data_IF_989751175056
#
_entry.id   IF_989751175056
#
_cell.length_a   1.000
_cell.length_b   1.000
_cell.length_c   1.000
_cell.angle_alpha   90.00
_cell.angle_beta   90.00
_cell.angle_gamma   90.00
#
_symmetry.space_group_name_H-M   'P 1'
#
loop_
_entity.id
_entity.type
_entity.pdbx_description
1 polymer ?
#
# COMPACT_ATOMS: atom_id res chain seq x y z
N UNK A 1 -43.36 26.78 -25.68
CA UNK A 1 -44.05 25.17 -25.63
C UNK A 1 -42.62 24.63 -24.40
N UNK A 2 -42.94 23.99 -23.16
CA UNK A 2 -41.72 23.71 -22.69
C UNK A 2 -41.85 22.41 -22.80
N UNK A 3 -40.53 21.08 -22.90
CA UNK A 3 -40.53 20.23 -22.79
C UNK A 3 -40.13 19.20 -21.22
N UNK A 4 -40.88 18.61 -20.92
CA UNK A 4 -40.14 18.41 -19.39
C UNK A 4 -39.34 17.30 -19.55
N UNK A 5 -38.05 16.99 -18.44
CA UNK A 5 -36.80 16.29 -18.71
C UNK A 5 -37.24 14.81 -17.75
N UNK A 6 -37.35 14.08 -18.11
CA UNK A 6 -37.58 12.99 -17.48
C UNK A 6 -36.67 12.76 -16.34
N UNK A 7 -37.05 12.70 -15.11
CA UNK A 7 -36.72 12.46 -14.17
C UNK A 7 -36.58 10.91 -13.74
N UNK A 8 -35.60 10.54 -13.39
CA UNK A 8 -35.35 8.99 -12.92
C UNK A 8 -35.88 8.70 -11.22
N UNK A 9 -36.84 9.17 -10.94
CA UNK A 9 -37.53 8.80 -9.74
C UNK A 9 -38.17 7.33 -9.37
N UNK A 10 -37.92 6.28 -9.37
CA UNK A 10 -38.58 5.13 -9.33
C UNK A 10 -37.41 4.17 -8.22
N UNK A 11 -37.19 5.03 -6.99
CA UNK A 11 -36.80 3.89 -5.68
C UNK A 11 -37.89 3.98 -4.55
N UNK A 12 -39.21 3.01 -4.89
CA UNK A 12 -39.86 2.70 -3.69
C UNK A 12 -40.12 1.22 -3.57
N UNK A 13 -40.32 0.93 -2.74
CA UNK A 13 -41.03 -0.20 -2.15
C UNK A 13 -40.65 -1.96 -2.31
N UNK A 14 -39.29 -2.46 -1.69
CA UNK A 14 -39.31 -4.03 -1.41
C UNK A 14 -40.47 -4.05 -0.22
N UNK A 15 -41.24 -3.95 -0.09
CA UNK A 15 -42.65 -4.22 1.16
C UNK A 15 -43.86 -4.94 0.23
N UNK A 16 -43.76 -6.20 0.36
CA UNK A 16 -44.96 -7.27 0.15
C UNK A 16 -45.77 -6.80 -1.00
N UNK A 17 -45.28 -7.28 -2.14
CA UNK A 17 -46.53 -7.20 -3.63
C UNK A 17 -47.33 -8.90 -3.30
N UNK A 18 -48.90 -8.62 -3.45
CA UNK A 18 -49.13 -10.18 -3.78
C UNK A 18 -48.92 -10.63 -4.71
N UNK A 19 -48.66 -12.41 -4.54
CA UNK A 19 -48.54 -12.87 -5.95
C UNK A 19 -49.75 -12.97 -6.56
N UNK A 20 -49.65 -12.06 -7.33
CA UNK A 20 -50.23 -11.74 -9.42
C UNK A 20 -49.99 -13.04 -10.17
N UNK A 21 -50.45 -13.82 -9.85
CA UNK A 21 -50.67 -14.87 -11.37
C UNK A 21 -50.84 -14.67 -12.27
N UNK A 22 -49.65 -14.30 -13.65
CA UNK A 22 -49.47 -14.04 -14.44
C UNK A 22 -50.79 -14.77 -15.41
N UNK A 23 -51.26 -15.15 -16.88
CA UNK A 23 -51.78 -15.73 -17.52
C UNK A 23 -50.96 -16.14 -18.64
N UNK A 24 -50.84 -17.89 -18.54
CA UNK A 24 -49.68 -18.35 -19.50
C UNK A 24 -49.64 -18.52 -20.44
N UNK A 25 -50.10 -17.13 -21.35
CA UNK A 25 -50.27 -17.04 -22.56
C UNK A 25 -49.04 -15.53 -22.83
N UNK A 26 -49.23 -14.67 -22.03
CA UNK A 26 -48.02 -13.79 -21.66
C UNK A 26 -46.28 -14.32 -20.80
N UNK A 27 -46.34 -15.06 -21.15
CA UNK A 27 -45.15 -16.17 -21.00
C UNK A 27 -44.03 -16.48 -21.80
N UNK A 28 -44.42 -15.95 -23.15
CA UNK A 28 -43.22 -15.68 -24.10
C UNK A 28 -42.93 -14.47 -24.52
N UNK A 29 -43.47 -13.50 -24.03
CA UNK A 29 -43.13 -12.15 -23.63
C UNK A 29 -42.31 -11.40 -22.48
N UNK A 30 -41.94 -12.01 -21.46
CA UNK A 30 -41.02 -11.68 -20.53
C UNK A 30 -40.07 -12.80 -20.51
N UNK A 31 -39.72 -13.61 -21.95
CA UNK A 31 -38.61 -14.09 -21.89
C UNK A 31 -37.43 -12.83 -21.48
N UNK A 32 -36.80 -12.77 -20.70
CA UNK A 32 -35.58 -12.19 -20.21
C UNK A 32 -34.43 -12.85 -21.07
N UNK A 33 -33.95 -11.76 -22.12
CA UNK A 33 -32.96 -11.87 -22.80
C UNK A 33 -31.70 -12.52 -22.14
N UNK A 34 -31.31 -13.50 -22.05
CA UNK A 34 -29.87 -14.06 -21.35
C UNK A 34 -28.74 -13.14 -21.76
N UNK A 35 -28.78 -12.23 -21.31
CA UNK A 35 -27.49 -11.37 -21.81
C UNK A 35 -26.51 -12.44 -22.03
N UNK A 36 -25.99 -12.90 -23.08
CA UNK A 36 -24.65 -13.46 -23.22
C UNK A 36 -23.26 -13.17 -22.23
N UNK A 37 -23.17 -13.33 -21.16
CA UNK A 37 -21.84 -13.13 -20.32
C UNK A 37 -20.48 -13.09 -21.15
N UNK A 38 -19.46 -11.99 -21.09
CA UNK A 38 -18.55 -11.72 -21.81
C UNK A 38 -17.34 -12.87 -21.54
N UNK A 39 -17.58 -12.85 -20.20
CA UNK A 39 -16.69 -14.14 -19.84
C UNK A 39 -17.79 -15.30 -19.13
N UNK A 40 -17.33 -16.62 -18.53
CA UNK A 40 -18.16 -17.71 -18.28
C UNK A 40 -17.36 -17.99 -16.70
N UNK A 41 -16.47 -17.03 -16.69
CA UNK A 41 -15.79 -17.12 -15.63
C UNK A 41 -16.08 -16.17 -13.97
N UNK A 42 -16.36 -17.31 -13.13
CA UNK A 42 -16.98 -16.99 -11.62
C UNK A 42 -16.12 -15.98 -11.24
N UNK A 43 -16.56 -14.88 -10.87
CA UNK A 43 -16.05 -13.93 -9.98
C UNK A 43 -15.04 -14.37 -8.69
N UNK A 44 -14.07 -14.47 -8.92
CA UNK A 44 -13.07 -15.22 -8.15
C UNK A 44 -12.68 -13.41 -7.15
N UNK A 45 -12.85 -13.64 -5.60
CA UNK A 45 -12.27 -12.70 -4.71
C UNK A 45 -10.73 -12.83 -4.68
N UNK A 46 -9.85 -11.96 -4.34
CA UNK A 46 -8.62 -11.43 -3.78
C UNK A 46 -8.32 -12.67 -2.96
N UNK A 47 -7.53 -13.88 -3.00
CA UNK A 47 -7.29 -15.03 -2.04
C UNK A 47 -6.71 -13.75 -0.36
N UNK A 48 -6.07 -13.04 -0.82
CA UNK A 48 -5.30 -12.37 -0.06
C UNK A 48 -6.22 -10.60 0.88
N UNK A 49 -7.21 -10.59 -0.26
CA UNK A 49 -8.36 -9.56 0.67
C UNK A 49 -9.10 -9.71 1.65
N UNK A 50 -9.31 -11.12 1.55
CA UNK A 50 -10.35 -12.14 2.01
C UNK A 50 -10.32 -12.50 3.12
N UNK A 51 -8.67 -12.28 3.59
CA UNK A 51 -8.06 -12.83 4.80
C UNK A 51 -8.47 -11.66 6.09
N UNK A 52 -8.74 -11.91 7.13
CA UNK A 52 -9.14 -10.87 8.57
C UNK A 52 -7.99 -10.16 8.67
N UNK A 53 -7.82 -8.97 8.97
CA UNK A 53 -6.53 -8.51 9.21
C UNK A 53 -6.81 -8.35 11.09
N UNK A 54 -6.45 -9.40 12.05
CA UNK A 54 -5.72 -9.07 12.90
C UNK A 54 -5.23 -7.85 13.87
N UNK A 55 -5.92 -6.93 14.61
CA UNK A 55 -5.86 -5.70 15.26
C UNK A 55 -4.92 -6.32 17.04
N UNK A 56 -3.86 -5.81 16.91
CA UNK A 56 -3.20 -6.04 17.78
C UNK A 56 -3.70 -5.20 18.99
N UNK A 57 -3.14 -5.53 20.54
CA UNK A 57 -3.57 -4.77 21.51
C UNK A 57 -2.92 -3.00 21.55
N UNK A 58 -3.46 -2.00 22.03
CA UNK A 58 -3.35 -0.83 21.39
C UNK A 58 -3.29 -0.22 20.11
N UNK A 59 -3.69 -1.11 19.41
CA UNK A 59 -3.67 -0.32 18.19
C UNK A 59 -5.43 0.10 18.23
N UNK A 60 -5.57 1.30 17.13
CA UNK A 60 -7.38 1.62 16.81
C UNK A 60 -7.26 1.95 15.38
N UNK A 61 -8.48 1.83 14.97
CA UNK A 61 -8.49 2.12 13.84
C UNK A 61 -9.83 2.77 13.40
N UNK A 62 -9.53 3.77 12.79
CA UNK A 62 -10.99 4.89 12.39
C UNK A 62 -10.83 4.96 11.31
N UNK A 63 -11.89 4.69 10.49
CA UNK A 63 -12.43 4.65 9.23
C UNK A 63 -13.59 6.07 9.32
N UNK A 64 -12.77 6.97 8.49
CA UNK A 64 -13.43 8.39 7.89
C UNK A 64 -14.15 8.14 7.06
N UNK A 65 -15.16 8.92 7.00
CA UNK A 65 -16.55 9.24 5.98
C UNK A 65 -15.79 9.69 4.21
N UNK A 66 -16.04 9.11 3.44
CA UNK A 66 -16.24 9.82 2.19
C UNK A 66 -16.15 10.73 1.56
N UNK A 67 -14.73 11.93 1.72
CA UNK A 67 -14.73 13.03 1.43
C UNK A 67 -14.19 12.85 -0.25
N UNK A 68 -14.46 14.19 -0.50
CA UNK A 68 -13.88 14.64 -2.19
C UNK A 68 -13.59 15.79 -2.02
N UNK A 69 -11.90 16.12 -2.54
CA UNK A 69 -10.71 16.80 -2.64
C UNK A 69 -11.51 17.85 -3.90
N UNK A 70 -11.39 18.81 -3.60
CA UNK A 70 -11.33 19.62 -4.87
C UNK A 70 -10.22 20.03 -5.29
N UNK A 71 -10.41 19.58 -6.74
CA UNK A 71 -9.63 19.61 -7.74
C UNK A 71 -9.64 20.31 -8.65
N UNK A 72 -9.22 21.91 -9.07
CA UNK A 72 -9.61 22.41 -10.03
C UNK A 72 -9.48 21.75 -11.94
N UNK A 73 -8.51 21.00 -11.92
CA UNK A 73 -8.12 19.80 -13.24
C UNK A 73 -8.96 18.77 -13.03
N UNK A 74 -9.71 18.47 -12.82
CA UNK A 74 -10.19 16.98 -12.70
C UNK A 74 -11.63 17.33 -12.99
N UNK A 75 -12.47 17.04 -13.77
CA UNK A 75 -13.98 16.84 -14.02
C UNK A 75 -14.43 15.88 -13.38
N UNK A 76 -13.67 14.65 -13.03
CA UNK A 76 -14.01 13.68 -12.16
C UNK A 76 -13.99 13.49 -10.88
N UNK A 77 -14.50 13.61 -9.96
CA UNK A 77 -14.69 13.43 -8.68
C UNK A 77 -14.94 12.43 -8.51
N UNK A 78 -13.76 11.48 -7.96
CA UNK A 78 -13.74 10.22 -6.88
C UNK A 78 -13.76 10.55 -5.89
N UNK A 79 -14.56 10.55 -4.85
CA UNK A 79 -14.64 10.13 -3.21
C UNK A 79 -13.52 9.05 -2.86
N UNK A 80 -13.35 9.82 -1.62
CA UNK A 80 -11.55 8.81 -1.03
C UNK A 80 -12.29 8.89 0.68
N UNK A 81 -12.53 7.68 1.26
CA UNK A 81 -11.97 7.82 2.81
C UNK A 81 -10.67 7.52 3.07
N UNK A 82 -10.23 8.25 4.18
CA UNK A 82 -9.23 8.43 5.15
C UNK A 82 -9.39 6.96 6.19
N UNK A 83 -8.45 6.50 5.91
CA UNK A 83 -8.45 5.47 7.64
C UNK A 83 -7.05 5.58 8.35
N UNK A 84 -7.42 6.02 9.44
CA UNK A 84 -6.39 6.27 9.99
C UNK A 84 -6.20 5.71 11.12
N UNK A 85 -4.78 4.72 11.72
CA UNK A 85 -4.34 3.67 12.54
C UNK A 85 -3.59 4.47 13.26
N UNK A 86 -3.86 4.51 14.48
CA UNK A 86 -3.41 5.16 15.62
C UNK A 86 -2.68 3.80 16.26
N UNK A 87 -1.68 4.29 17.13
CA UNK A 87 -0.62 2.77 17.97
C UNK A 87 0.27 3.78 18.61
N UNK A 88 1.14 3.09 19.42
CA UNK A 88 2.09 3.48 20.81
C UNK A 88 3.04 4.54 20.31
N UNK A 89 3.64 4.05 19.09
CA UNK A 89 4.99 4.71 18.11
C UNK A 89 3.93 6.03 17.44
N UNK A 90 2.78 5.80 17.23
CA UNK A 90 2.53 7.25 15.88
C UNK A 90 0.76 6.94 15.61
N UNK A 91 0.58 7.78 14.92
CA UNK A 91 -0.38 7.75 14.18
C UNK A 91 -0.35 7.85 12.11
N UNK A 92 -0.51 6.84 11.61
CA UNK A 92 -0.86 6.68 9.66
C UNK A 92 -1.88 6.68 9.24
N UNK A 93 -2.01 7.58 8.33
CA UNK A 93 -3.09 8.01 7.51
C UNK A 93 -3.25 7.32 5.94
N UNK A 94 -3.99 6.48 5.59
CA UNK A 94 -4.41 6.63 4.66
C UNK A 94 -5.24 6.55 3.54
N UNK A 95 -5.10 6.93 2.30
CA UNK A 95 -6.49 7.13 1.73
C UNK A 95 -6.71 6.15 0.82
N UNK A 96 -8.03 5.75 0.89
CA UNK A 96 -9.00 4.29 0.08
C UNK A 96 -9.94 5.09 -0.56
N UNK A 97 -9.50 4.26 -1.84
CA UNK A 97 -10.44 4.17 -2.85
C UNK A 97 -12.22 4.03 -2.59
N UNK A 98 -13.26 4.58 -2.84
CA UNK A 98 -14.82 4.78 -2.19
C UNK A 98 -15.24 3.09 -2.63
N UNK A 99 -15.23 2.13 -3.58
CA UNK A 99 -15.06 0.95 -4.03
C UNK A 99 -14.70 -0.53 -3.20
N UNK A 100 -13.81 0.17 -1.91
CA UNK A 100 -13.33 -0.58 -0.53
C UNK A 100 -13.90 0.14 0.47
N UNK A 101 -15.18 -1.68 0.82
CA UNK A 101 -15.61 -1.94 1.92
C UNK A 101 -14.89 -2.48 3.41
N UNK A 102 -14.63 -1.37 4.40
CA UNK A 102 -14.14 -2.08 5.85
C UNK A 102 -15.24 -2.63 6.77
N UNK A 103 -15.08 -3.65 6.91
CA UNK A 103 -15.65 -4.11 7.67
C UNK A 103 -15.30 -4.54 9.09
N UNK A 104 -15.03 -3.57 10.14
CA UNK A 104 -14.19 -3.10 11.20
C UNK A 104 -15.41 -4.16 12.59
N UNK A 105 -14.82 -5.27 12.69
CA UNK A 105 -15.51 -6.35 14.14
C UNK A 105 -14.68 -5.52 15.29
N UNK A 106 -15.22 -4.93 16.07
CA UNK A 106 -14.33 -4.41 17.75
C UNK A 106 -14.18 -5.06 18.15
N UNK A 107 -15.72 -6.23 18.38
CA UNK A 107 -15.17 -7.00 19.51
C UNK A 107 -14.12 -8.57 19.39
N UNK A 108 -14.28 -8.77 17.91
CA UNK A 108 -13.55 -9.90 17.16
C UNK A 108 -11.90 -9.30 17.08
N UNK A 109 -11.85 -7.63 17.26
CA UNK A 109 -10.21 -7.09 16.93
C UNK A 109 -10.33 -7.35 15.52
N UNK A 110 -10.77 -7.28 14.34
CA UNK A 110 -11.09 -8.37 13.29
C UNK A 110 -11.28 -7.33 12.25
N UNK A 111 -10.56 -6.77 10.94
CA UNK A 111 -11.14 -6.23 10.03
C UNK A 111 -10.84 -6.82 8.63
N UNK A 112 -12.16 -6.90 7.91
CA UNK A 112 -12.30 -7.35 6.58
C UNK A 112 -12.25 -6.26 5.52
N UNK A 113 -11.48 -6.64 4.29
CA UNK A 113 -12.05 -5.75 3.42
C UNK A 113 -12.68 -6.70 2.48
N UNK A 114 -13.76 -5.45 1.85
CA UNK A 114 -14.90 -6.09 0.55
C UNK A 114 -14.86 -4.96 -0.64
N UNK A 115 -15.34 -5.47 -1.44
CA UNK A 115 -15.69 -5.03 -2.38
C UNK A 115 -16.90 -4.71 -3.15
N UNK A 116 -17.14 -3.58 -3.67
CA UNK A 116 -18.87 -3.08 -4.02
C UNK A 116 -19.43 -3.94 -4.79
N UNK A 117 -18.16 -3.49 -5.94
CA UNK A 117 -18.93 -3.92 -7.22
C UNK A 117 -17.68 -4.84 -8.09
N UNK A 118 -17.85 -5.79 -7.68
CA UNK A 118 -17.21 -7.45 -8.89
C UNK A 118 -17.31 -7.01 -10.17
N UNK A 119 -18.11 -6.48 -10.87
CA UNK A 119 -18.31 -6.04 -12.34
C UNK A 119 -17.31 -5.44 -13.17
N UNK A 120 -16.47 -4.71 -12.36
CA UNK A 120 -15.81 -3.34 -13.36
C UNK A 120 -14.45 -3.86 -13.16
N UNK A 121 -13.72 -4.20 -14.41
CA UNK A 121 -12.56 -4.78 -14.77
C UNK A 121 -11.67 -4.16 -13.80
N UNK A 122 -11.79 -2.90 -13.59
CA UNK A 122 -10.79 -1.93 -12.61
C UNK A 122 -10.76 -2.55 -11.17
N UNK A 123 -11.68 -3.09 -10.84
CA UNK A 123 -11.84 -3.88 -9.41
C UNK A 123 -11.15 -5.37 -9.16
N UNK A 124 -10.97 -5.65 -10.47
CA UNK A 124 -10.05 -7.04 -10.62
C UNK A 124 -8.32 -6.87 -10.51
N UNK A 125 -7.95 -5.55 -11.12
CA UNK A 125 -6.57 -5.66 -11.53
C UNK A 125 -5.78 -4.58 -9.99
N UNK A 126 -7.01 -4.33 -9.40
CA UNK A 126 -6.12 -3.48 -8.01
C UNK A 126 -5.58 -4.45 -7.12
N UNK A 127 -4.06 -3.99 -7.66
CA UNK A 127 -2.58 -3.96 -7.03
C UNK A 127 -3.55 -2.91 -5.15
N UNK A 128 -4.81 -2.49 -5.14
CA UNK A 128 -5.41 -1.87 -3.83
C UNK A 128 -5.52 -2.99 -2.83
N UNK A 129 -5.82 -4.16 -3.10
CA UNK A 129 -6.38 -5.12 -2.12
C UNK A 129 -4.51 -5.70 -1.52
N UNK A 130 -3.59 -5.62 -2.44
CA UNK A 130 -2.27 -6.54 -1.76
C UNK A 130 -1.33 -4.81 -1.16
N UNK A 131 -2.02 -3.50 -1.36
CA UNK A 131 -1.21 -2.65 -0.90
C UNK A 131 -1.64 -2.54 0.31
N UNK A 132 -2.99 -2.44 0.49
CA UNK A 132 -3.87 -1.91 2.01
C UNK A 132 -3.32 -2.68 3.37
N UNK A 133 -3.61 -4.39 2.59
CA UNK A 133 -3.55 -5.41 3.83
C UNK A 133 -2.17 -5.49 4.13
N UNK A 134 -1.29 -5.39 3.15
CA UNK A 134 0.44 -5.37 3.50
C UNK A 134 0.71 -3.89 4.39
N UNK A 135 0.17 -3.13 4.23
CA UNK A 135 0.71 -1.24 4.88
C UNK A 135 -0.28 -1.46 5.97
N UNK A 136 -2.08 -1.42 6.38
CA UNK A 136 -1.99 -1.13 7.38
C UNK A 136 -1.89 -1.67 8.74
N UNK A 137 -2.21 -3.18 8.89
CA UNK A 137 -2.61 -3.95 10.56
C UNK A 137 -1.17 -4.79 10.95
N UNK A 138 -0.65 -5.16 9.92
CA UNK A 138 0.55 -5.74 10.38
C UNK A 138 2.11 -4.93 10.85
N UNK A 139 1.43 -3.79 11.43
CA UNK A 139 2.10 -2.73 10.72
C UNK A 139 2.02 -1.51 12.62
N UNK A 140 2.04 -2.47 13.64
CA UNK A 140 2.47 -2.15 15.14
C UNK A 140 4.09 -2.45 16.03
N UNK A 141 4.57 -3.01 15.09
CA UNK A 141 5.92 -3.05 15.36
C UNK A 141 6.79 -2.18 14.29
N UNK A 142 8.11 -1.71 14.99
CA UNK A 142 8.67 -0.70 14.83
C UNK A 142 9.67 -1.68 13.72
N UNK A 143 9.30 -0.89 12.38
CA UNK A 143 9.58 -1.09 11.19
C UNK A 143 11.12 -0.79 10.54
N UNK A 144 12.20 -1.70 11.13
CA UNK A 144 13.59 -1.53 10.75
C UNK A 144 14.37 -1.93 9.74
N UNK A 145 14.82 -0.88 8.80
CA UNK A 145 15.60 -1.27 7.57
C UNK A 145 16.74 -1.39 7.70
N UNK A 146 17.69 -2.11 7.55
CA UNK A 146 19.19 -1.73 7.88
C UNK A 146 20.25 -2.42 6.43
N UNK A 147 20.87 -0.77 5.94
CA UNK A 147 21.68 -0.10 5.09
C UNK A 147 22.55 -1.26 6.14
N UNK A 148 23.50 -2.03 4.64
CA UNK A 148 24.73 -2.79 5.13
C UNK A 148 25.69 -2.27 4.09
N UNK A 149 27.17 -1.65 4.53
CA UNK A 149 27.81 -0.98 3.49
C UNK A 149 29.42 -1.94 3.57
N UNK A 150 28.92 -2.63 2.49
CA UNK A 150 30.53 -3.63 2.11
C UNK A 150 31.46 -3.20 2.09
N UNK A 151 32.59 -2.66 2.68
CA UNK A 151 33.77 -2.42 2.67
C UNK A 151 35.03 -3.38 2.14
N UNK A 152 35.90 -3.31 1.37
CA UNK A 152 37.14 -3.91 1.23
C UNK A 152 38.02 -3.70 2.81
N UNK A 153 38.82 -5.09 3.07
CA UNK A 153 39.62 -5.18 4.24
C UNK A 153 40.66 -3.88 4.64
N UNK A 154 41.18 -3.21 3.97
CA UNK A 154 42.27 -2.14 3.38
C UNK A 154 41.83 -1.05 3.83
N UNK A 155 40.94 -0.45 4.09
CA UNK A 155 40.21 1.23 4.14
C UNK A 155 39.50 1.47 5.78
N UNK A 156 41.01 2.15 6.73
CA UNK A 156 41.10 2.34 7.99
C UNK A 156 39.62 3.02 8.24
N UNK A 157 39.03 2.77 9.20
CA UNK A 157 37.66 4.05 9.54
C UNK A 157 37.89 5.00 10.70
N UNK A 158 37.49 6.15 9.85
CA UNK A 158 37.41 7.54 10.95
C UNK A 158 36.16 7.23 11.12
N UNK A 159 35.69 7.45 12.35
CA UNK A 159 34.70 7.83 13.27
C UNK A 159 34.52 8.98 12.76
N UNK A 160 32.79 9.01 12.67
CA UNK A 160 32.39 10.49 12.88
C UNK A 160 30.63 10.96 13.17
N UNK A 161 30.34 11.38 13.52
CA UNK A 161 29.40 11.84 14.28
C UNK A 161 27.98 11.71 14.01
N UNK A 162 26.71 11.33 14.48
CA UNK A 162 25.60 11.20 14.32
C UNK A 162 24.38 11.79 13.99
N UNK A 163 24.93 13.05 13.61
CA UNK A 163 23.94 14.80 13.42
C UNK A 163 23.87 15.07 11.65
N UNK A 164 24.09 14.13 10.52
CA UNK A 164 23.48 14.13 9.36
C UNK A 164 24.34 12.69 9.23
N UNK A 165 23.63 12.26 8.17
CA UNK A 165 23.66 10.37 7.70
C UNK A 165 25.07 10.23 6.78
N UNK A 166 26.23 10.84 7.00
CA UNK A 166 27.65 11.29 6.62
C UNK A 166 28.19 9.90 5.99
N UNK A 167 28.29 8.63 7.08
CA UNK A 167 28.75 8.00 7.64
C UNK A 167 29.00 6.72 6.34
N UNK A 168 28.21 6.65 5.51
CA UNK A 168 28.43 5.35 4.49
C UNK A 168 29.25 5.54 3.38
N UNK A 169 29.55 7.18 3.18
CA UNK A 169 29.81 7.90 2.08
C UNK A 169 31.58 8.51 1.50
N UNK A 170 31.75 8.36 3.11
CA UNK A 170 33.34 8.89 3.25
C UNK A 170 34.53 8.27 2.77
N UNK A 171 34.51 7.58 2.36
CA UNK A 171 35.51 6.12 1.38
C UNK A 171 35.63 6.25 0.09
N UNK A 172 34.85 7.03 -0.81
CA UNK A 172 34.94 6.67 -1.92
C UNK A 172 34.25 8.12 -3.00
N UNK A 173 33.87 9.25 -2.45
CA UNK A 173 34.00 10.58 -3.47
C UNK A 173 34.94 12.15 -2.45
N UNK A 174 35.54 12.30 -3.00
CA UNK A 174 36.33 13.45 -2.46
C UNK A 174 35.55 14.31 -1.75
N UNK A 175 34.56 14.42 -1.49
CA UNK A 175 33.62 15.61 -0.49
C UNK A 175 32.55 14.74 -0.14
N UNK A 176 32.27 14.96 1.43
CA UNK A 176 30.99 14.19 2.03
C UNK A 176 29.86 14.34 1.33
N UNK A 177 29.08 12.61 1.33
CA UNK A 177 27.84 13.49 0.93
C UNK A 177 26.77 13.30 2.42
N UNK A 178 26.22 14.47 2.28
CA UNK A 178 25.01 14.61 3.21
C UNK A 178 23.35 14.65 2.46
N UNK A 179 22.72 13.04 3.54
CA UNK A 179 21.57 12.71 2.74
C UNK A 179 20.38 13.53 3.75
N UNK A 180 19.33 14.63 3.41
CA UNK A 180 18.74 14.85 4.73
C UNK A 180 17.83 13.86 4.82
N UNK A 181 17.48 13.24 6.08
CA UNK A 181 16.50 12.48 7.23
C UNK A 181 15.06 13.17 6.56
N UNK A 182 13.98 12.36 6.56
CA UNK A 182 12.72 12.33 6.21
C UNK A 182 12.38 12.75 7.40
N UNK A 183 11.06 13.10 7.60
CA UNK A 183 10.77 13.38 9.08
C UNK A 183 9.83 12.21 9.54
N UNK A 184 9.73 11.71 10.73
CA UNK A 184 9.41 10.31 11.07
C UNK A 184 10.16 9.61 11.12
N UNK A 185 11.76 9.63 10.32
CA UNK A 185 12.66 8.73 10.08
C UNK A 185 13.24 8.75 11.22
N UNK A 186 14.03 7.88 12.33
CA UNK A 186 15.21 8.00 12.78
C UNK A 186 16.94 7.39 12.25
N UNK A 187 17.53 7.94 12.07
CA UNK A 187 18.65 6.81 11.65
C UNK A 187 19.60 6.75 12.72
N UNK A 188 20.11 5.79 13.02
CA UNK A 188 21.39 5.36 14.00
C UNK A 188 22.40 4.24 13.48
N UNK A 189 23.65 4.25 14.25
CA UNK A 189 25.06 3.61 12.98
C UNK A 189 25.83 3.33 14.36
N UNK A 190 24.87 1.72 14.65
CA UNK A 190 25.57 1.07 15.52
C UNK A 190 26.99 0.15 15.31
N UNK A 191 27.39 0.15 14.09
CA UNK A 191 28.58 0.24 13.64
C UNK A 191 28.87 1.00 12.19
N UNK A 192 30.28 1.64 12.16
CA UNK A 192 30.83 1.83 11.32
C UNK A 192 30.24 1.77 9.98
N UNK A 193 30.06 0.78 9.44
CA UNK A 193 29.57 -0.39 8.08
C UNK A 193 27.69 -0.72 8.04
N UNK A 194 27.13 -0.24 9.36
CA UNK A 194 25.97 -0.78 9.23
C UNK A 194 25.33 0.66 9.82
N UNK A 195 23.88 1.14 8.94
CA UNK A 195 23.23 1.82 9.35
C UNK A 195 21.82 1.48 9.55
N UNK A 196 21.11 1.54 10.43
CA UNK A 196 19.66 1.42 11.12
C UNK A 196 18.35 2.10 10.93
N UNK A 197 17.99 2.54 9.77
CA UNK A 197 16.80 3.40 9.47
C UNK A 197 15.41 2.62 10.22
N UNK A 198 15.03 3.67 11.10
CA UNK A 198 13.29 3.46 11.69
C UNK A 198 12.56 4.03 11.78
N UNK A 199 11.62 3.62 12.09
CA UNK A 199 10.34 4.47 11.77
C UNK A 199 8.76 3.84 11.66
N UNK A 200 7.97 4.88 11.42
CA UNK A 200 6.31 4.42 11.21
C UNK A 200 6.11 3.57 9.54
N UNK A 201 6.02 4.98 8.98
CA UNK A 201 5.89 4.87 7.19
C UNK A 201 7.41 3.69 6.63
N UNK A 202 6.61 2.24 6.48
CA UNK A 202 7.79 1.99 5.72
C UNK A 202 8.20 2.09 4.76
N UNK A 203 7.32 2.94 3.35
CA UNK A 203 7.44 3.83 2.68
C UNK A 203 8.50 4.53 2.16
N UNK A 204 8.16 5.55 3.54
CA UNK A 204 9.27 6.48 3.58
C UNK A 204 10.79 5.76 3.53
N UNK A 205 10.79 4.95 4.80
CA UNK A 205 11.82 4.24 5.36
C UNK A 205 12.53 3.60 3.87
N UNK A 206 11.67 2.93 3.22
CA UNK A 206 12.74 1.83 2.26
C UNK A 206 12.79 3.26 0.74
N UNK A 207 12.37 4.13 0.81
CA UNK A 207 12.73 5.56 -0.16
C UNK A 207 13.71 5.86 0.18
N UNK A 208 14.20 6.46 1.59
CA UNK A 208 15.68 6.56 1.89
C UNK A 208 16.66 5.64 2.12
N UNK A 209 16.44 4.19 2.65
CA UNK A 209 17.19 3.62 2.01
C UNK A 209 17.57 3.33 0.55
N UNK A 210 16.84 3.64 -0.45
CA UNK A 210 16.76 3.64 -1.54
C UNK A 210 17.52 4.76 -2.08
N UNK A 211 17.33 5.71 -1.48
CA UNK A 211 18.12 7.11 -2.19
C UNK A 211 19.61 6.53 -1.51
N UNK A 212 19.97 6.50 -0.29
CA UNK A 212 20.98 5.98 0.03
C UNK A 212 21.72 5.11 -0.40
N UNK A 213 21.46 3.92 -1.14
CA UNK A 213 21.53 2.92 -1.86
C UNK A 213 22.75 3.16 -3.33
N UNK A 214 21.76 4.19 -3.88
CA UNK A 214 21.95 5.11 -5.28
C UNK A 214 23.32 5.82 -5.25
N UNK A 215 23.70 6.08 -4.37
CA UNK A 215 25.26 6.53 -3.71
C UNK A 215 26.47 5.60 -4.22
N UNK A 216 25.90 4.27 -3.96
CA UNK A 216 26.88 3.35 -4.55
C UNK A 216 26.04 1.82 -4.35
N UNK A 217 25.52 1.35 -5.54
CA UNK A 217 25.43 0.50 -5.77
C UNK A 217 26.07 -0.68 -5.43
N UNK A 218 25.32 -1.86 -5.39
CA UNK A 218 26.72 -3.06 -5.30
C UNK A 218 27.43 -3.70 -6.66
N UNK A 219 28.83 -3.46 -6.68
CA UNK A 219 28.96 -4.16 -7.68
C UNK A 219 29.02 -5.75 -7.92
N UNK A 220 29.20 -5.97 -9.47
CA UNK A 220 29.08 -8.01 -9.38
C UNK A 220 30.33 -8.42 -9.03
N UNK A 221 31.50 -8.00 -9.22
CA UNK A 221 32.45 -8.74 -9.42
C UNK A 221 33.07 -9.12 -7.60
N UNK A 222 33.30 -7.95 -6.74
CA UNK A 222 33.90 -7.65 -5.36
C UNK A 222 33.02 -7.41 -4.22
N UNK A 223 31.26 -7.35 -4.73
CA UNK A 223 30.52 -6.89 -3.72
C UNK A 223 30.49 -6.09 -3.43
N UNK A 224 31.08 -4.36 -3.30
CA UNK A 224 31.30 -3.36 -2.75
C UNK A 224 30.50 -2.65 -2.87
N UNK A 225 29.77 -2.25 -2.27
CA UNK A 225 28.44 -1.30 -2.03
C UNK A 225 27.71 -0.94 -0.77
N UNK A 226 26.59 -0.69 -1.02
CA UNK A 226 25.22 -0.71 -0.12
C UNK A 226 24.04 -1.48 -0.40
N UNK A 227 24.44 -2.47 0.47
CA UNK A 227 23.12 -3.12 0.30
C UNK A 227 21.90 -3.06 1.58
N UNK A 228 20.59 -3.47 1.16
CA UNK A 228 19.54 -2.74 1.93
C UNK A 228 18.67 -4.31 2.42
N UNK A 229 18.64 -4.24 3.63
CA UNK A 229 18.06 -5.61 4.28
C UNK A 229 19.15 -7.18 3.60
N UNK A 230 18.58 -8.14 3.66
CA UNK A 230 19.19 -9.36 3.11
C UNK A 230 19.34 -9.15 1.40
N UNK A 231 19.89 -7.82 1.12
CA UNK A 231 20.02 -8.16 -0.82
C UNK A 231 21.55 -8.92 -0.94
N UNK A 232 21.42 -9.80 -1.71
CA UNK A 232 22.48 -10.34 -2.14
C UNK A 232 22.66 -10.11 -3.68
N UNK A 233 24.12 -9.72 -4.02
CA UNK A 233 24.72 -9.68 -5.24
C UNK A 233 24.93 -10.96 -6.08
N UNK A 234 25.20 -11.80 -6.91
CA UNK A 234 26.01 -12.72 -7.68
C UNK A 234 27.21 -12.10 -8.72
N UNK A 235 27.95 -12.87 -7.63
CA UNK A 235 29.35 -11.89 -8.38
C UNK A 235 29.97 -13.02 -8.95
N UNK A 236 30.18 -12.33 -10.31
CA UNK A 236 31.13 -12.58 -11.13
C UNK A 236 32.46 -13.33 -11.03
N UNK A 237 32.84 -14.23 -11.67
CA UNK A 237 34.43 -14.51 -11.40
C UNK A 237 34.99 -13.62 -12.72
N UNK A 238 36.13 -13.47 -11.76
CA UNK A 238 37.06 -13.00 -12.45
C UNK A 238 38.09 -13.68 -13.30
N UNK A 239 38.28 -13.20 -15.03
CA UNK A 239 38.86 -14.48 -15.91
C UNK A 239 40.33 -13.61 -15.51
N UNK A 240 41.02 -14.60 -14.80
CA UNK A 240 42.64 -14.95 -14.30
C UNK A 240 42.89 -15.23 -15.83
N UNK A 241 43.57 -14.58 -16.13
CA UNK A 241 45.00 -14.56 -17.64
C UNK A 241 46.12 -14.83 -17.29
#
# INVERSE_FOLDING_TARGET
>A
MFAPGRGLALRQALGSSPSVSLPTFLVPAFQTTSRRQFSASTNRSSKLGRTPLSIPPGVEIVIGEPRVKRDATSYLKIPKRTVSVSGPLGKLDLEIPPFLKIDHDTEARKATLTIEDDTAQLGRTSTATSLASRRAIRRSSVSWAWATVRRSSSAAARRRSPASCSSASSSAFTHPIEEPIPKGVTVTTPTPTRILIEGIDREEIMSFAGRVRKYRPPEPYKGKGVFVNDQTIKLKQKKIK
#
